data_IF_150207613692
#
_entry.id   IF_150207613692
#
_cell.length_a   1.000
_cell.length_b   1.000
_cell.length_c   1.000
_cell.angle_alpha   90.00
_cell.angle_beta   90.00
_cell.angle_gamma   90.00
#
_symmetry.space_group_name_H-M   'P 1'
#
loop_
_entity.id
_entity.type
_entity.pdbx_description
1 polymer ?
#
# COMPACT_ATOMS: atom_id res chain seq x y z
N UNK A 1 -4.65 -20.85 -9.22
CA UNK A 1 -3.81 -20.43 -10.12
C UNK A 1 -4.13 -19.07 -10.41
N UNK A 2 -5.54 -18.67 -10.63
CA UNK A 2 -6.04 -16.89 -10.83
C UNK A 2 -5.08 -15.94 -9.74
N UNK A 3 -5.24 -16.31 -8.35
CA UNK A 3 -4.75 -15.34 -7.54
C UNK A 3 -3.22 -15.33 -7.74
N UNK A 4 -2.47 -16.57 -7.82
CA UNK A 4 -0.92 -16.42 -7.88
C UNK A 4 -0.85 -15.49 -9.10
N UNK A 5 -1.12 -15.65 -10.13
CA UNK A 5 -1.14 -14.79 -11.20
C UNK A 5 -1.00 -13.27 -10.70
N UNK A 6 -2.11 -12.85 -10.67
CA UNK A 6 -2.49 -11.42 -9.82
C UNK A 6 -1.58 -10.85 -8.97
N UNK A 7 -1.20 -11.69 -7.48
CA UNK A 7 0.01 -11.90 -6.88
C UNK A 7 1.66 -11.43 -7.41
N UNK A 8 1.64 -12.38 -8.33
CA UNK A 8 3.14 -12.35 -9.24
C UNK A 8 3.39 -10.98 -10.12
N UNK A 9 2.03 -10.61 -10.90
CA UNK A 9 2.06 -9.79 -11.58
C UNK A 9 2.15 -8.24 -10.96
N UNK A 10 1.58 -8.36 -9.70
CA UNK A 10 1.81 -7.36 -8.46
C UNK A 10 2.73 -7.25 -8.04
N UNK A 11 3.56 -8.27 -7.82
CA UNK A 11 4.56 -7.75 -7.27
C UNK A 11 6.09 -7.88 -8.10
N UNK A 12 5.79 -7.72 -9.47
CA UNK A 12 6.86 -7.63 -10.49
C UNK A 12 6.93 -6.69 -10.84
N UNK A 13 7.00 -5.44 -9.80
CA UNK A 13 7.49 -3.73 -10.16
C UNK A 13 8.14 -3.68 -9.25
N UNK A 14 9.05 -2.88 -9.43
CA UNK A 14 10.14 -2.17 -8.35
C UNK A 14 9.24 -1.48 -6.80
N UNK A 15 8.60 -0.09 -8.08
CA UNK A 15 7.85 0.83 -7.13
C UNK A 15 6.85 0.13 -6.21
N UNK A 16 6.31 -1.39 -6.70
CA UNK A 16 5.32 -2.28 -5.67
C UNK A 16 5.65 -2.74 -4.31
N UNK A 17 6.99 -3.54 -4.96
CA UNK A 17 8.06 -4.22 -3.79
C UNK A 17 8.74 -3.12 -2.83
N UNK A 18 8.88 -1.48 -2.96
CA UNK A 18 9.43 -0.63 -2.38
C UNK A 18 7.78 -0.11 -1.32
N UNK A 19 6.96 0.07 -1.74
CA UNK A 19 5.71 0.16 -1.30
C UNK A 19 5.75 -1.19 0.09
N UNK A 20 5.43 -2.26 -0.26
CA UNK A 20 5.21 -3.12 0.36
C UNK A 20 6.57 -3.88 1.54
N UNK A 21 7.50 -3.05 1.03
CA UNK A 21 9.16 -2.87 2.04
C UNK A 21 8.68 -1.79 3.20
N UNK A 22 8.05 -0.58 2.98
CA UNK A 22 8.07 0.88 3.49
C UNK A 22 6.40 0.20 4.70
N UNK A 23 5.65 -0.37 3.80
CA UNK A 23 4.44 -0.57 4.39
C UNK A 23 4.74 -1.35 6.15
N UNK A 24 5.42 -2.43 5.54
CA UNK A 24 6.26 -4.09 6.56
C UNK A 24 6.85 -3.34 7.84
N UNK A 25 7.73 -2.13 6.94
CA UNK A 25 8.15 -1.33 8.36
C UNK A 25 7.57 -0.79 9.58
N UNK A 26 6.52 0.48 9.06
CA UNK A 26 5.86 0.86 9.37
C UNK A 26 4.50 1.07 9.61
N UNK A 27 3.86 -0.23 9.27
CA UNK A 27 2.73 -0.59 9.67
C UNK A 27 1.69 -0.19 8.81
N UNK A 28 1.68 1.44 8.80
CA UNK A 28 0.69 2.33 7.81
C UNK A 28 1.05 3.28 7.23
N UNK A 29 0.83 3.82 6.01
CA UNK A 29 1.42 4.79 5.31
C UNK A 29 0.26 5.82 4.59
N UNK A 30 0.17 7.18 4.34
CA UNK A 30 -0.41 7.89 3.55
C UNK A 30 -0.57 7.58 2.40
N UNK A 31 -1.33 8.04 1.55
CA UNK A 31 -0.94 8.28 -0.11
C UNK A 31 0.37 9.54 -0.08
N UNK A 32 0.12 9.84 0.26
CA UNK A 32 1.01 11.33 -0.05
C UNK A 32 2.56 11.06 0.81
N UNK A 33 2.93 10.33 1.86
CA UNK A 33 3.67 9.80 2.51
C UNK A 33 4.39 8.64 1.17
N UNK A 34 3.96 7.82 0.55
CA UNK A 34 4.01 7.18 -0.57
C UNK A 34 4.59 7.32 -1.72
N UNK A 35 3.60 8.65 -2.22
CA UNK A 35 3.95 9.59 -2.94
C UNK A 35 5.25 9.97 -3.11
N UNK A 36 5.64 10.82 -1.94
CA UNK A 36 7.22 11.75 -1.64
C UNK A 36 8.38 10.35 -1.95
N UNK A 37 7.68 9.52 -1.06
CA UNK A 37 9.06 8.09 -1.24
C UNK A 37 9.46 7.43 -2.03
N UNK A 38 8.35 7.42 -3.16
CA UNK A 38 8.18 6.84 -4.84
C UNK A 38 8.94 7.83 -5.14
N UNK A 39 9.07 9.17 -5.23
CA UNK A 39 9.16 10.19 -5.85
C UNK A 39 8.37 9.98 -7.18
N UNK A 40 6.97 9.74 -7.60
CA UNK A 40 5.85 9.44 -8.61
C UNK A 40 5.07 10.66 -8.57
N UNK A 41 4.16 10.67 -9.42
CA UNK A 41 2.80 11.32 -9.86
C UNK A 41 2.30 10.56 -8.93
N UNK A 42 1.12 11.59 -8.32
CA UNK A 42 -0.05 11.10 -7.85
C UNK A 42 -0.87 9.99 -8.32
N UNK A 43 -1.09 9.96 -9.71
CA UNK A 43 -1.74 9.12 -10.34
C UNK A 43 -0.69 7.82 -10.28
N UNK A 44 -0.12 7.84 -10.36
CA UNK A 44 1.34 6.77 -10.51
C UNK A 44 1.29 5.99 -9.39
N UNK A 45 1.54 6.71 -8.25
CA UNK A 45 1.68 6.05 -7.10
C UNK A 45 -0.13 5.46 -6.85
N UNK A 46 -1.04 6.17 -6.87
CA UNK A 46 -2.59 5.84 -6.84
C UNK A 46 -2.41 4.28 -7.67
N UNK A 47 -2.00 4.53 -8.46
CA UNK A 47 -2.51 2.74 -9.70
C UNK A 47 -1.22 1.71 -9.54
N UNK A 48 -0.06 1.86 -8.63
CA UNK A 48 0.58 1.00 -7.58
C UNK A 48 -0.45 0.29 -6.78
N UNK A 49 -1.17 1.23 -5.60
CA UNK A 49 -1.90 0.86 -4.84
C UNK A 49 -2.49 0.31 -4.86
N UNK A 50 -3.08 0.88 -5.71
CA UNK A 50 -4.93 0.24 -6.88
C UNK A 50 -4.84 -1.77 -6.86
N UNK A 51 -3.53 -1.41 -7.67
CA UNK A 51 -2.87 -2.67 -8.14
C UNK A 51 -2.83 -3.72 -7.52
N UNK A 52 -2.13 -3.25 -6.23
CA UNK A 52 -1.82 -4.09 -4.95
C UNK A 52 -2.72 -4.17 -4.09
N UNK A 53 -3.40 -3.70 -3.35
CA UNK A 53 -5.35 -3.50 -3.16
C UNK A 53 -5.91 -4.61 -3.51
N UNK A 54 -6.02 -4.44 -5.10
CA UNK A 54 -7.11 -5.54 -6.16
C UNK A 54 -6.14 -6.91 -6.15
N UNK A 55 -5.02 -7.31 -5.50
CA UNK A 55 -4.13 -7.81 -5.43
C UNK A 55 -4.36 -8.69 -3.93
N UNK A 56 -5.21 -7.88 -2.71
CA UNK A 56 -5.42 -8.40 -1.74
C UNK A 56 -3.93 -8.51 -1.04
N UNK A 57 -3.23 -7.52 -1.14
CA UNK A 57 -1.69 -7.29 -0.80
C UNK A 57 -1.88 -6.41 0.55
N UNK A 58 -2.55 -5.24 0.49
CA UNK A 58 -2.88 -4.06 0.88
C UNK A 58 -4.17 -3.87 1.36
N UNK A 59 -4.42 -3.42 2.81
CA UNK A 59 -5.70 -3.03 2.98
C UNK A 59 -5.56 -1.19 3.43
N UNK A 60 -6.56 -0.98 3.52
CA UNK A 60 -7.34 0.58 3.45
C UNK A 60 -8.01 1.08 4.20
N UNK A 61 -6.93 1.75 5.24
CA UNK A 61 -8.53 2.65 6.24
C UNK A 61 -8.12 3.87 5.88
N UNK A 62 -10.02 4.62 5.90
CA UNK A 62 -10.29 5.91 5.80
C UNK A 62 -9.97 6.49 6.85
N UNK A 63 -9.69 7.86 7.00
CA UNK A 63 -9.70 8.48 8.56
C UNK A 63 -9.42 10.43 8.00
N UNK A 64 -10.63 10.82 8.16
CA UNK A 64 -11.18 12.24 7.32
C UNK A 64 -10.67 11.80 5.80
N UNK A 65 -9.51 12.77 5.37
CA UNK A 65 -9.61 12.63 4.28
C UNK A 65 -8.86 11.98 3.57
N UNK A 66 -8.03 11.45 4.63
CA UNK A 66 -7.15 10.88 3.83
C UNK A 66 -7.25 9.45 4.24
N UNK A 67 -6.68 8.37 3.50
CA UNK A 67 -6.40 6.78 2.78
C UNK A 67 -4.75 6.44 3.13
N UNK A 68 -5.08 5.48 4.79
CA UNK A 68 -3.86 5.30 4.91
C UNK A 68 -3.81 3.46 4.58
N UNK A 69 -2.93 2.89 3.92
CA UNK A 69 -2.58 1.52 3.44
C UNK A 69 -1.61 0.98 4.87
N UNK A 70 -1.68 -0.19 5.04
CA UNK A 70 -1.11 -1.10 5.07
C UNK A 70 -1.15 -2.84 4.86
N UNK A 71 -0.17 -3.36 4.89
CA UNK A 71 0.45 -4.79 4.72
C UNK A 71 -1.19 -5.32 4.99
N UNK A 72 -1.59 -6.00 4.90
CA UNK A 72 -2.68 -7.21 4.95
C UNK A 72 -1.48 -8.20 5.73
N UNK A 73 -2.50 -8.41 7.00
CA UNK A 73 -1.75 -9.34 8.00
C UNK A 73 -2.64 -10.57 8.81
N UNK A 74 -2.08 -11.53 8.79
CA UNK A 74 -2.81 -12.70 9.75
C UNK A 74 -3.68 -13.80 8.03
N UNK A 75 -4.45 -14.20 8.83
CA UNK A 75 -6.07 -14.50 8.03
C UNK A 75 -6.38 -14.09 6.48
N UNK A 76 -6.08 -13.09 6.64
CA UNK A 76 -6.90 -11.92 5.13
C UNK A 76 -5.69 -11.73 4.45
N UNK A 77 -4.59 -11.84 4.36
CA UNK A 77 -3.74 -12.07 3.20
C UNK A 77 -4.16 -13.34 2.90
N UNK A 78 -3.90 -13.79 1.60
CA UNK A 78 -4.53 -14.97 0.33
C UNK A 78 -3.37 -15.86 1.03
N UNK A 79 -3.67 -17.10 1.33
CA UNK A 79 -3.08 -17.84 1.73
C UNK A 79 -1.40 -18.22 0.64
N UNK A 80 -2.20 -18.46 -0.62
CA UNK A 80 -1.17 -18.49 -1.44
C UNK A 80 0.10 -16.91 -1.70
N UNK A 81 -0.24 -15.88 -1.25
CA UNK A 81 0.45 -14.86 -0.69
C UNK A 81 1.76 -14.72 0.45
N UNK A 82 1.45 -15.19 1.80
CA UNK A 82 2.07 -15.17 2.94
C UNK A 82 3.68 -15.15 2.29
N UNK A 83 3.83 -16.60 1.64
CA UNK A 83 5.33 -17.05 1.63
C UNK A 83 5.97 -16.21 0.69
N UNK A 84 5.36 -16.01 -0.47
CA UNK A 84 5.93 -15.03 -1.34
C UNK A 84 6.38 -13.86 -1.13
N UNK A 85 5.20 -13.09 -0.35
CA UNK A 85 5.66 -10.87 -0.20
C UNK A 85 6.44 -11.82 1.16
N UNK A 86 6.78 -12.36 2.15
CA UNK A 86 7.66 -12.30 3.40
C UNK A 86 9.12 -12.78 2.51
N UNK A 87 9.09 -13.66 1.83
CA UNK A 87 10.45 -13.96 1.27
C UNK A 87 10.99 -12.65 0.11
N UNK A 88 10.26 -12.35 -0.14
CA UNK A 88 10.28 -10.45 -1.44
C UNK A 88 11.17 -9.89 -0.72
N UNK A 89 10.20 -9.47 0.75
CA UNK A 89 10.21 -8.48 1.21
C UNK A 89 11.39 -8.75 2.45
N UNK A 90 11.82 -9.67 2.68
CA UNK A 90 13.15 -9.83 3.28
C UNK A 90 14.61 -10.08 2.59
N UNK A 91 14.40 -10.19 1.13
CA UNK A 91 15.12 -10.25 0.40
C UNK A 91 15.68 -8.71 -0.08
N UNK A 92 14.29 -8.10 -0.46
CA UNK A 92 14.74 -6.60 -0.48
C UNK A 92 14.91 -5.64 0.32
N UNK A 93 14.76 -5.84 1.98
CA UNK A 93 15.64 -5.36 3.04
C UNK A 93 16.73 -5.52 2.59
N UNK A 94 17.43 -6.19 2.42
CA UNK A 94 18.73 -6.09 1.97
C UNK A 94 19.80 -5.03 1.03
N UNK A 95 18.65 -4.60 -0.03
CA UNK A 95 19.02 -4.32 -1.13
C UNK A 95 19.33 -2.61 -0.66
N UNK A 96 20.47 -1.86 -1.09
CA UNK A 96 20.61 -0.32 -1.30
C UNK A 96 19.39 0.68 -1.19
N UNK A 97 18.59 0.20 -2.55
CA UNK A 97 17.32 1.10 -2.93
C UNK A 97 16.59 1.34 -1.59
N UNK A 98 16.42 -0.25 -0.80
CA UNK A 98 15.19 -0.26 0.22
C UNK A 98 15.85 0.40 2.15
N UNK A 99 17.13 0.36 1.76
CA UNK A 99 18.27 1.16 3.26
C UNK A 99 17.86 2.55 2.92
N UNK A 100 18.17 3.05 1.41
CA UNK A 100 17.86 4.32 1.23
C UNK A 100 16.73 5.03 1.58
N UNK A 101 15.33 4.01 0.98
CA UNK A 101 13.81 4.54 1.40
C UNK A 101 13.78 4.20 2.56
N UNK A 102 13.97 3.75 3.68
CA UNK A 102 14.13 3.58 5.30
C UNK A 102 14.72 4.47 5.62
N UNK A 103 15.82 5.17 4.94
CA UNK A 103 16.63 6.90 5.46
C UNK A 103 15.48 7.81 5.44
N UNK A 104 14.81 7.70 4.35
CA UNK A 104 14.31 8.78 3.03
C UNK A 104 13.01 9.21 4.30
N UNK A 105 12.20 7.87 4.44
CA UNK A 105 11.18 7.50 5.41
C UNK A 105 10.98 7.78 6.63
N UNK A 106 12.61 8.11 7.48
CA UNK A 106 12.43 8.95 8.84
C UNK A 106 11.80 10.56 8.61
N UNK A 107 12.79 10.56 7.25
CA UNK A 107 12.43 12.30 7.53
C UNK A 107 11.19 12.70 6.53
N UNK A 108 10.69 11.85 6.02
CA UNK A 108 9.36 12.16 5.57
C UNK A 108 7.99 12.08 6.83
N UNK A 109 7.88 11.18 7.42
CA UNK A 109 7.90 10.85 8.58
C UNK A 109 7.84 12.02 9.68
N UNK A 110 9.06 12.57 9.71
CA UNK A 110 8.72 14.03 10.25
C UNK A 110 7.83 15.46 10.02
N UNK A 111 7.00 15.07 8.89
CA UNK A 111 5.88 15.79 8.54
C UNK A 111 4.76 14.98 8.81
N UNK A 112 3.51 16.37 8.67
CA UNK A 112 2.07 15.85 8.70
C UNK A 112 2.09 15.57 7.87
N UNK A 113 1.19 14.99 7.24
CA UNK A 113 0.37 14.18 6.03
C UNK A 113 -0.13 16.14 5.05
N UNK A 114 -0.34 16.50 6.26
CA UNK A 114 -1.23 17.95 5.61
C UNK A 114 0.03 18.64 5.07
N UNK A 115 0.98 18.76 5.63
CA UNK A 115 2.27 20.02 5.21
C UNK A 115 2.91 19.28 4.11
N UNK A 116 2.34 17.48 3.62
CA UNK A 116 3.31 16.89 2.53
C UNK A 116 2.27 16.87 1.63
N UNK A 117 0.96 17.15 1.74
CA UNK A 117 -0.08 16.95 0.96
C UNK A 117 0.18 18.63 0.23
N UNK A 118 0.29 20.10 0.76
CA UNK A 118 0.61 21.14 0.74
C UNK A 118 1.74 20.85 -0.26
N UNK A 119 3.05 20.55 -0.10
CA UNK A 119 4.40 20.72 -0.53
C UNK A 119 4.31 20.03 -2.06
N UNK A 120 3.20 18.62 -2.26
CA UNK A 120 3.32 17.73 -3.74
C UNK A 120 2.46 18.48 -4.85
N UNK A 121 1.75 19.43 -4.06
CA UNK A 121 0.63 20.20 -5.05
C UNK A 121 0.90 21.56 -5.33
N UNK A 122 2.08 22.57 -4.85
CA UNK A 122 2.55 23.73 -4.79
C UNK A 122 1.13 24.33 -4.03
N UNK A 123 0.70 23.95 -2.67
CA UNK A 123 -0.57 24.57 -2.41
C UNK A 123 -1.67 24.38 -2.81
N UNK A 124 -1.90 23.31 -3.82
CA UNK A 124 -3.12 23.10 -4.03
C UNK A 124 -3.81 21.59 -3.56
N UNK A 125 -5.03 21.65 -2.81
CA UNK A 125 -5.38 20.21 -1.89
C UNK A 125 -6.05 19.02 -2.96
N UNK A 126 -4.99 18.14 -2.85
CA UNK A 126 -5.04 17.05 -3.70
C UNK A 126 -6.22 15.89 -3.16
N UNK A 127 -6.79 15.94 -1.70
CA UNK A 127 -7.29 14.76 -1.33
C UNK A 127 -8.99 15.07 -1.37
N UNK A 128 -9.38 16.06 -1.69
CA UNK A 128 -10.92 17.13 -1.79
C UNK A 128 -12.06 15.86 -2.16
N UNK A 129 -11.10 14.66 -2.82
CA UNK A 129 -11.78 13.27 -3.31
C UNK A 129 -11.37 11.70 -3.86
N UNK A 130 -11.56 11.04 -2.54
CA UNK A 130 -10.95 9.99 -2.99
C UNK A 130 -11.65 8.90 -3.87
N UNK A 131 -11.34 8.06 -4.45
CA UNK A 131 -12.74 7.10 -5.22
C UNK A 131 -13.62 7.01 -4.73
N UNK A 132 -14.93 6.17 -4.72
CA UNK A 132 -15.58 5.54 -4.00
C UNK A 132 -15.43 4.17 -3.96
N UNK A 133 -14.85 3.44 -2.98
CA UNK A 133 -14.12 2.06 -2.99
C UNK A 133 -15.77 1.33 -2.91
N UNK A 134 -15.67 0.54 -4.48
CA UNK A 134 -16.46 -0.64 -4.41
C UNK A 134 -15.92 -1.66 -3.54
N UNK A 135 -16.47 -1.51 -2.43
CA UNK A 135 -16.31 -2.83 -1.25
C UNK A 135 -17.95 -3.57 -0.76
N UNK A 136 -18.22 -3.77 -1.32
CA UNK A 136 -19.37 -5.04 -1.09
C UNK A 136 -19.40 -6.19 -2.46
N UNK A 137 -19.17 -7.58 -2.04
CA UNK A 137 -19.64 -8.58 -2.46
C UNK A 137 -18.99 -9.57 -1.95
N UNK A 138 -18.91 -10.42 -0.43
CA UNK A 138 -19.08 -11.53 -0.55
C UNK A 138 -19.78 -11.58 0.41
N UNK A 139 -20.81 -12.19 0.49
CA UNK A 139 -21.78 -12.99 1.25
C UNK A 139 -21.54 -14.29 1.73
N UNK A 140 -21.22 -14.65 2.78
CA UNK A 140 -21.68 -15.86 3.46
C UNK A 140 -21.85 -15.88 4.81
N UNK A 141 -22.77 -15.50 5.56
CA UNK A 141 -23.58 -16.03 6.41
C UNK A 141 -24.75 -16.91 5.46
N UNK A 142 -24.99 -17.84 5.50
CA UNK A 142 -25.31 -18.79 6.48
C UNK A 142 -24.71 -20.43 6.40
N UNK A 143 -24.26 -20.67 7.72
CA UNK A 143 -24.36 -22.13 8.26
C UNK A 143 -24.69 -22.18 10.06
N UNK A 144 -25.71 -22.18 9.94
CA UNK A 144 -26.21 -23.18 11.28
C UNK A 144 -27.60 -23.12 11.82
N UNK A 145 -28.64 -24.12 11.51
CA UNK A 145 -29.73 -24.04 12.54
C UNK A 145 -30.51 -25.42 11.70
N UNK A 146 -30.09 -26.39 12.48
CA UNK A 146 -31.41 -27.89 12.46
C UNK A 146 -30.05 -28.97 11.37
#
# INVERSE_FOLDING_TARGET
MRNILAITKALSDLNRVRILCALSERGELCVCQLQELLSLAPSSTSKHLSILASAGLLSVRKEGRWAYYSVVEGAEIPEDAVQVVAWITSQAAKKKAIQQDRTRLKEILSYSPEELCQRLTNGQRCCSSAPETHAAARSRKDTLAR
#
